data_IF_741785867252
#
_entry.id   IF_741785867252
#
_cell.length_a   1.000
_cell.length_b   1.000
_cell.length_c   1.000
_cell.angle_alpha   90.00
_cell.angle_beta   90.00
_cell.angle_gamma   90.00
#
_symmetry.space_group_name_H-M   'P 1'
#
loop_
_entity.id
_entity.type
_entity.pdbx_description
1 polymer ?
#
# COMPACT_ATOMS: atom_id res chain seq x y z
N UNK A 1 35.09 37.38 -5.69
CA UNK A 1 33.99 36.84 -5.97
C UNK A 1 33.39 36.85 -7.88
N UNK A 2 33.42 35.64 -8.26
CA UNK A 2 33.69 35.31 -9.58
C UNK A 2 32.12 35.49 -10.20
N UNK A 3 32.02 36.50 -11.35
CA UNK A 3 30.93 36.71 -12.20
C UNK A 3 30.15 36.34 -12.42
N UNK A 4 30.47 34.82 -12.73
CA UNK A 4 29.22 33.45 -12.92
C UNK A 4 28.76 33.29 -11.66
N UNK A 5 29.21 33.22 -10.74
CA UNK A 5 28.73 32.92 -9.19
C UNK A 5 27.59 33.97 -8.83
N UNK A 6 27.50 35.02 -8.84
CA UNK A 6 26.91 36.13 -8.83
C UNK A 6 25.38 36.33 -9.83
N UNK A 7 25.96 35.70 -10.93
CA UNK A 7 24.77 35.69 -12.10
C UNK A 7 23.99 34.40 -11.88
N UNK A 8 24.66 33.29 -11.54
CA UNK A 8 24.07 32.12 -10.66
C UNK A 8 22.83 32.19 -9.39
N UNK A 9 23.48 33.14 -8.81
CA UNK A 9 22.69 33.29 -7.50
C UNK A 9 21.51 34.30 -7.97
N UNK A 10 21.85 34.76 -8.69
CA UNK A 10 20.46 36.27 -9.18
C UNK A 10 19.50 35.05 -9.71
N UNK A 11 19.74 34.39 -11.11
CA UNK A 11 18.86 33.25 -11.35
C UNK A 11 17.90 32.25 -10.87
N UNK A 12 18.87 31.91 -9.60
CA UNK A 12 18.20 31.04 -8.79
C UNK A 12 17.64 32.01 -7.82
N UNK A 13 17.28 33.54 -7.05
CA UNK A 13 16.64 33.72 -6.55
C UNK A 13 15.49 34.32 -7.24
N UNK A 14 15.59 34.59 -8.67
CA UNK A 14 14.35 34.66 -9.50
C UNK A 14 13.36 33.78 -9.57
N UNK A 15 14.20 32.43 -10.15
CA UNK A 15 13.69 31.33 -9.82
C UNK A 15 12.64 31.02 -8.74
N UNK A 16 13.16 30.85 -7.63
CA UNK A 16 12.51 30.98 -6.58
C UNK A 16 10.93 32.17 -6.23
N UNK A 17 11.49 32.89 -6.51
CA UNK A 17 10.56 34.07 -6.83
C UNK A 17 9.02 33.48 -7.95
N UNK A 18 9.19 32.72 -8.82
CA UNK A 18 8.31 32.23 -9.39
C UNK A 18 7.43 31.34 -8.86
N UNK A 19 7.77 30.78 -7.63
CA UNK A 19 6.60 30.49 -6.92
C UNK A 19 6.65 30.77 -6.08
N UNK A 20 4.78 31.16 -5.95
CA UNK A 20 4.77 31.94 -4.12
C UNK A 20 5.01 31.15 -3.02
N UNK A 21 4.40 29.66 -3.34
CA UNK A 21 4.67 29.18 -2.06
C UNK A 21 6.23 29.07 -1.92
N UNK A 22 7.01 29.00 -2.22
CA UNK A 22 8.19 29.35 -1.81
C UNK A 22 8.96 30.39 -1.30
N UNK A 23 7.76 32.08 -1.05
CA UNK A 23 8.12 32.79 0.05
C UNK A 23 7.80 33.24 0.72
N UNK A 24 8.12 33.40 1.68
CA UNK A 24 7.39 33.30 2.92
C UNK A 24 6.62 34.76 3.28
N UNK A 25 5.36 34.86 3.37
CA UNK A 25 4.93 36.09 4.00
C UNK A 25 4.25 36.09 5.33
N UNK A 26 3.48 37.03 5.57
CA UNK A 26 3.03 37.02 6.55
C UNK A 26 2.24 36.41 7.28
N UNK A 27 1.08 36.21 6.38
CA UNK A 27 -0.54 35.39 6.22
C UNK A 27 0.55 33.72 5.96
N UNK A 28 1.59 33.39 5.39
CA UNK A 28 2.21 32.22 4.79
C UNK A 28 3.39 32.32 5.13
N UNK A 29 3.95 31.73 6.49
CA UNK A 29 5.22 31.47 6.85
C UNK A 29 5.51 29.68 6.54
N UNK A 30 5.77 29.43 5.28
CA UNK A 30 6.32 27.97 4.73
C UNK A 30 7.26 27.13 5.83
N UNK A 31 6.64 26.09 6.04
CA UNK A 31 7.40 25.60 7.02
C UNK A 31 8.62 24.81 5.99
N UNK A 32 9.74 24.34 5.97
CA UNK A 32 10.74 23.81 5.37
C UNK A 32 11.08 22.84 5.71
N UNK A 33 11.39 21.49 5.20
CA UNK A 33 11.82 20.38 5.79
C UNK A 33 12.55 19.77 5.11
N UNK A 34 14.17 19.19 5.32
CA UNK A 34 14.97 18.73 4.70
C UNK A 34 15.25 17.35 4.78
N UNK A 35 14.90 16.69 6.16
CA UNK A 35 15.14 15.47 6.30
C UNK A 35 14.82 14.43 5.07
N UNK A 36 15.07 13.02 4.64
CA UNK A 36 15.10 12.01 4.25
C UNK A 36 13.54 11.67 4.60
N UNK A 37 12.80 10.82 4.20
CA UNK A 37 11.54 9.98 4.33
C UNK A 37 11.80 9.08 5.30
N UNK A 38 13.13 8.37 5.54
CA UNK A 38 12.81 7.61 6.29
C UNK A 38 13.21 7.76 7.44
N UNK A 39 14.23 9.53 7.90
CA UNK A 39 14.17 9.80 9.14
C UNK A 39 12.91 10.32 9.67
N UNK A 40 11.87 10.89 8.42
CA UNK A 40 10.86 11.59 8.99
C UNK A 40 10.03 10.17 9.57
N UNK A 41 9.98 9.17 9.14
CA UNK A 41 8.63 7.90 9.29
C UNK A 41 9.85 7.28 10.75
N UNK A 42 11.11 7.19 10.40
CA UNK A 42 11.62 6.48 11.95
C UNK A 42 10.74 7.53 13.25
N UNK A 43 11.39 8.63 13.14
CA UNK A 43 10.76 9.66 14.44
C UNK A 43 9.54 9.17 14.80
N UNK A 44 8.73 9.66 13.66
CA UNK A 44 7.13 9.72 13.81
C UNK A 44 5.91 8.47 13.80
N UNK A 45 6.49 7.65 12.79
CA UNK A 45 5.41 6.73 12.32
C UNK A 45 4.93 5.37 13.45
N UNK A 46 5.67 5.21 14.56
CA UNK A 46 4.52 5.00 15.26
C UNK A 46 4.01 5.57 16.39
N UNK A 47 3.95 6.78 16.32
CA UNK A 47 2.74 7.81 17.03
C UNK A 47 2.06 7.91 15.61
N UNK A 48 1.98 8.65 14.61
CA UNK A 48 1.21 8.73 13.70
C UNK A 48 0.53 7.27 13.21
N UNK A 49 0.94 6.16 13.29
CA UNK A 49 -0.02 5.04 13.33
C UNK A 49 -0.70 4.31 14.72
N UNK A 50 -0.44 4.73 15.62
CA UNK A 50 -1.33 4.73 16.79
C UNK A 50 -2.55 6.12 16.62
N UNK A 51 -1.96 7.22 16.56
CA UNK A 51 -2.80 8.57 16.21
C UNK A 51 -4.15 7.97 14.89
N UNK A 52 -4.02 7.49 13.89
CA UNK A 52 -4.56 7.04 11.97
C UNK A 52 -5.31 5.91 13.15
N UNK A 53 -4.90 4.98 13.67
CA UNK A 53 -5.95 3.98 14.07
C UNK A 53 -7.06 4.53 15.41
N UNK A 54 -6.45 5.31 16.40
CA UNK A 54 -7.56 6.14 17.18
C UNK A 54 -8.74 6.93 16.29
N UNK A 55 -8.13 7.48 15.25
CA UNK A 55 -9.17 8.80 14.33
C UNK A 55 -10.25 7.19 13.26
N UNK A 56 -9.59 6.05 13.35
CA UNK A 56 -10.51 5.30 12.23
C UNK A 56 -11.43 4.28 13.04
N UNK A 57 -11.55 4.50 14.78
CA UNK A 57 -12.20 3.94 15.53
C UNK A 57 -13.14 4.98 16.53
N UNK A 58 -12.48 6.44 16.47
CA UNK A 58 -14.09 7.29 16.96
C UNK A 58 -13.88 8.20 16.19
N UNK A 59 -13.49 8.87 15.20
CA UNK A 59 -14.12 9.57 14.40
C UNK A 59 -14.57 9.53 13.20
N UNK A 60 -16.28 9.77 12.96
CA UNK A 60 -17.28 9.73 12.16
C UNK A 60 -17.00 9.72 10.96
N UNK A 61 -15.68 11.36 10.42
CA UNK A 61 -15.80 11.75 9.15
C UNK A 61 -14.58 10.57 9.03
N UNK A 62 -13.61 10.12 9.37
CA UNK A 62 -12.49 9.26 8.90
C UNK A 62 -13.08 8.20 8.74
N UNK A 63 -14.09 7.22 9.53
CA UNK A 63 -14.45 5.79 9.47
C UNK A 63 -15.44 5.96 8.44
N UNK A 64 -16.53 7.01 7.86
CA UNK A 64 -16.78 7.04 6.83
C UNK A 64 -15.77 7.67 5.44
N UNK A 65 -14.71 8.19 5.64
CA UNK A 65 -14.25 8.04 4.25
C UNK A 65 -13.73 7.01 3.98
N UNK A 66 -12.98 6.00 5.31
CA UNK A 66 -12.56 4.76 4.74
C UNK A 66 -13.15 3.60 4.32
N UNK A 67 -14.76 3.76 5.18
CA UNK A 67 -15.85 3.01 4.18
C UNK A 67 -16.09 3.06 2.94
N UNK A 68 -16.33 4.41 2.94
CA UNK A 68 -16.56 5.06 1.13
C UNK A 68 -15.31 4.74 0.11
N UNK A 69 -14.22 4.86 0.58
CA UNK A 69 -13.16 4.26 0.02
C UNK A 69 -12.78 2.64 -0.07
N UNK A 70 -13.27 1.24 0.46
CA UNK A 70 -13.45 0.32 0.05
C UNK A 70 -14.58 0.47 -0.83
N UNK A 71 -15.40 0.70 -0.50
CA UNK A 71 -16.74 0.79 -1.54
C UNK A 71 -16.36 1.23 -3.07
N UNK A 72 -15.83 1.72 -3.13
CA UNK A 72 -15.47 2.91 -4.51
C UNK A 72 -14.23 1.96 -4.88
N UNK A 73 -12.97 1.53 -4.09
CA UNK A 73 -12.00 0.40 -4.39
C UNK A 73 -11.94 -1.19 -4.47
N UNK A 74 -12.68 -1.44 -3.88
CA UNK A 74 -12.91 -3.14 -3.54
C UNK A 74 -14.09 -2.93 -4.10
N UNK A 75 -15.43 -2.54 -3.25
CA UNK A 75 -16.38 -2.74 -3.84
C UNK A 75 -17.49 -4.15 -3.52
N UNK A 76 -18.70 -4.44 -3.96
CA UNK A 76 -19.19 -5.84 -2.93
C UNK A 76 -18.68 -7.01 -3.43
N UNK A 77 -18.00 -7.15 -4.43
CA UNK A 77 -17.65 -8.23 -5.25
C UNK A 77 -16.08 -8.30 -5.36
N UNK A 78 -15.30 -7.62 -4.61
CA UNK A 78 -13.47 -7.12 -4.84
C UNK A 78 -13.23 -7.10 -6.54
N UNK A 79 -12.11 -7.20 -6.30
CA UNK A 79 -11.20 -6.57 -7.48
C UNK A 79 -11.78 -7.39 -8.29
N UNK A 80 -12.26 -7.10 -9.81
CA UNK A 80 -12.04 -7.85 -10.60
C UNK A 80 -11.16 -8.56 -11.28
N UNK A 81 -10.57 -9.64 -11.90
CA UNK A 81 -9.98 -10.48 -12.32
C UNK A 81 -10.30 -11.56 -13.74
N UNK A 82 -9.38 -10.85 -14.84
CA UNK A 82 -9.85 -11.63 -16.20
C UNK A 82 -8.68 -12.00 -16.81
N UNK A 83 -8.58 -13.84 -16.36
CA UNK A 83 -7.39 -14.36 -17.14
C UNK A 83 -7.21 -14.28 -18.45
N UNK A 84 -6.23 -13.89 -19.24
CA UNK A 84 -6.03 -14.05 -20.68
C UNK A 84 -4.77 -14.29 -20.89
N UNK A 85 -4.71 -15.61 -21.19
CA UNK A 85 -3.96 -16.28 -21.20
C UNK A 85 -3.64 -16.49 -23.48
N UNK A 86 -2.50 -16.43 -23.86
CA UNK A 86 -2.27 -16.24 -25.04
C UNK A 86 -1.75 -17.73 -25.70
N UNK A 87 -2.07 -18.15 -26.38
CA UNK A 87 -1.49 -19.40 -27.06
C UNK A 87 0.07 -18.95 -28.11
N UNK A 88 0.77 -20.12 -28.48
CA UNK A 88 2.04 -19.88 -29.50
C UNK A 88 2.06 -18.75 -30.48
N UNK A 89 1.08 -18.57 -30.84
CA UNK A 89 0.35 -18.01 -32.32
C UNK A 89 -0.07 -16.62 -31.97
N UNK A 90 -0.34 -16.46 -30.40
CA UNK A 90 -0.85 -15.12 -29.69
C UNK A 90 -2.18 -14.79 -29.85
N UNK A 91 -2.90 -16.38 -29.98
CA UNK A 91 -4.21 -15.64 -29.62
C UNK A 91 -4.62 -15.90 -28.27
N UNK A 92 -6.39 -15.73 -27.67
CA UNK A 92 -6.64 -16.03 -26.56
C UNK A 92 -6.85 -17.37 -26.30
N UNK A 93 -6.12 -18.29 -25.37
CA UNK A 93 -6.62 -19.66 -25.11
C UNK A 93 -7.45 -19.56 -24.01
N UNK A 94 -9.15 -19.85 -25.00
CA UNK A 94 -10.04 -19.66 -24.20
C UNK A 94 -10.39 -20.44 -23.29
N UNK A 95 -10.08 -22.07 -23.54
CA UNK A 95 -9.81 -23.04 -23.24
C UNK A 95 -9.23 -23.69 -21.29
N UNK A 96 -8.16 -22.49 -21.83
CA UNK A 96 -7.07 -22.53 -20.38
C UNK A 96 -7.55 -21.00 -19.16
N UNK A 97 -8.25 -20.31 -20.14
CA UNK A 97 -8.71 -19.03 -19.39
C UNK A 97 -9.76 -19.13 -18.76
N UNK A 98 -10.76 -20.62 -19.11
CA UNK A 98 -11.88 -20.82 -18.58
C UNK A 98 -11.44 -21.42 -17.23
N UNK A 99 -10.33 -22.76 -17.44
CA UNK A 99 -10.31 -23.67 -16.35
C UNK A 99 -9.31 -22.03 -15.20
N UNK A 100 -8.56 -21.71 -15.40
CA UNK A 100 -8.06 -20.35 -14.64
C UNK A 100 -9.27 -19.73 -14.04
N UNK A 101 -9.98 -18.90 -14.31
CA UNK A 101 -11.44 -18.64 -13.90
C UNK A 101 -12.33 -19.46 -12.84
N UNK A 102 -11.99 -20.42 -12.81
CA UNK A 102 -12.97 -21.77 -11.79
C UNK A 102 -11.94 -21.74 -11.24
N UNK A 103 -10.70 -22.08 -11.12
CA UNK A 103 -9.74 -22.18 -10.23
C UNK A 103 -9.42 -20.69 -8.67
N UNK A 104 -9.65 -19.44 -9.79
CA UNK A 104 -9.89 -17.96 -9.03
C UNK A 104 -11.19 -17.94 -8.48
N UNK A 105 -12.60 -18.16 -8.74
CA UNK A 105 -13.65 -18.80 -8.17
C UNK A 105 -13.65 -18.88 -7.20
N UNK A 106 -12.80 -20.57 -7.30
CA UNK A 106 -12.44 -21.26 -6.16
C UNK A 106 -11.83 -21.09 -4.90
N UNK A 107 -10.83 -19.91 -5.05
CA UNK A 107 -9.92 -19.90 -4.37
C UNK A 107 -10.24 -18.39 -3.73
N UNK A 108 -11.33 -17.96 -4.67
CA UNK A 108 -11.90 -16.34 -3.92
C UNK A 108 -12.49 -16.89 -2.78
N UNK A 109 -13.35 -17.78 -2.51
CA UNK A 109 -13.97 -18.20 -1.46
C UNK A 109 -13.20 -18.08 0.08
N UNK A 110 -12.44 -18.49 -0.03
CA UNK A 110 -11.39 -18.12 1.17
C UNK A 110 -9.92 -18.58 1.16
N UNK A 111 -9.57 -17.73 0.40
CA UNK A 111 -7.79 -17.24 0.40
C UNK A 111 -7.15 -16.78 1.13
N UNK A 112 -7.25 -17.15 2.37
CA UNK A 112 -6.69 -16.92 3.59
C UNK A 112 -6.26 -17.74 4.82
N UNK A 113 -5.20 -18.20 5.46
CA UNK A 113 -4.71 -19.15 6.04
C UNK A 113 -5.80 -19.50 6.98
N UNK A 114 -6.32 -18.75 7.77
CA UNK A 114 -7.50 -18.82 8.82
C UNK A 114 -9.61 -19.46 8.21
N UNK A 115 -8.75 -19.20 6.58
CA UNK A 115 -10.65 -19.79 6.47
C UNK A 115 -11.35 -19.01 6.90
N UNK A 116 -11.59 -17.87 7.04
CA UNK A 116 -12.89 -16.66 7.53
C UNK A 116 -12.91 -15.68 6.60
N UNK A 117 -12.14 -15.34 5.74
CA UNK A 117 -12.37 -14.13 4.98
C UNK A 117 -12.41 -15.01 3.35
N UNK A 118 -13.91 -13.97 2.91
CA UNK A 118 -13.46 -14.16 1.08
C UNK A 118 -12.62 -13.04 0.68
N UNK A 119 -12.53 -13.56 -0.35
CA UNK A 119 -11.58 -12.57 -1.28
C UNK A 119 -12.00 -11.14 -1.33
N UNK A 120 -12.87 -10.68 -1.53
CA UNK A 120 -13.54 -9.24 -1.05
C UNK A 120 -13.32 -8.63 0.29
N UNK A 121 -13.90 -9.82 0.94
CA UNK A 121 -13.70 -8.98 2.73
C UNK A 121 -11.82 -9.02 2.80
N UNK A 122 -11.14 -9.67 2.61
CA UNK A 122 -9.51 -9.85 2.67
C UNK A 122 -9.12 -8.79 1.98
N UNK A 123 -9.87 -8.07 0.44
CA UNK A 123 -8.81 -7.07 0.19
C UNK A 123 -9.49 -5.97 0.87
N UNK A 124 -10.76 -5.45 1.41
CA UNK A 124 -11.19 -4.63 2.04
C UNK A 124 -10.43 -4.72 3.63
N UNK A 125 -10.17 -5.47 4.07
CA UNK A 125 -9.30 -5.51 5.31
C UNK A 125 -7.84 -4.93 5.21
N UNK A 126 -7.07 -5.33 3.65
CA UNK A 126 -5.62 -5.10 3.36
C UNK A 126 -5.77 -3.39 3.01
N UNK A 127 -6.93 -2.83 2.57
CA UNK A 127 -7.59 -1.57 1.80
C UNK A 127 -7.16 -0.92 3.11
N UNK A 128 -8.20 -0.86 3.87
CA UNK A 128 -8.06 -0.43 5.10
C UNK A 128 -6.81 -0.52 6.09
N UNK A 129 -6.12 -1.36 6.02
CA UNK A 129 -5.28 -1.19 6.65
C UNK A 129 -3.97 -0.61 6.23
N UNK A 130 -3.81 -0.51 5.33
CA UNK A 130 -2.75 0.34 4.19
C UNK A 130 -3.14 1.54 4.43
N UNK A 131 -4.18 2.63 4.87
CA UNK A 131 -4.97 3.43 4.46
C UNK A 131 -5.04 4.15 6.05
N UNK A 132 -4.94 3.19 6.88
CA UNK A 132 -5.03 3.78 8.36
C UNK A 132 -3.35 3.60 8.91
N UNK A 133 -2.50 2.30 8.60
CA UNK A 133 -1.53 2.20 8.84
C UNK A 133 -0.06 2.62 8.77
N UNK A 134 -0.43 2.74 6.72
CA UNK A 134 0.49 3.51 5.52
C UNK A 134 1.05 2.01 4.89
N UNK A 135 0.98 0.81 5.93
CA UNK A 135 1.64 -0.21 5.26
C UNK A 135 0.36 -1.49 5.37
N UNK A 136 0.86 -2.90 4.58
CA UNK A 136 0.06 -3.79 4.53
C UNK A 136 1.26 -4.83 4.66
N UNK A 137 1.00 -6.08 5.21
CA UNK A 137 1.94 -7.03 4.76
C UNK A 137 0.97 -8.55 4.33
N UNK A 138 1.61 -9.10 3.64
CA UNK A 138 1.06 -10.22 2.86
C UNK A 138 1.77 -11.39 3.25
N UNK A 139 1.86 -12.81 3.47
CA UNK A 139 3.14 -13.81 3.32
C UNK A 139 2.03 -14.49 2.36
N UNK A 140 2.19 -15.21 1.72
CA UNK A 140 2.23 -15.89 0.23
C UNK A 140 2.90 -17.71 0.90
N UNK A 141 1.26 -18.31 1.11
CA UNK A 141 1.62 -19.60 1.42
C UNK A 141 1.61 -20.38 0.74
N UNK A 142 2.38 -21.47 0.04
CA UNK A 142 2.01 -22.22 -1.34
C UNK A 142 2.59 -23.90 -0.85
N UNK A 143 2.20 -24.61 -1.85
CA UNK A 143 1.81 -26.39 -1.62
C UNK A 143 1.50 -26.41 -0.33
N UNK A 144 2.16 -27.53 0.38
CA UNK A 144 1.87 -28.82 1.53
C UNK A 144 3.17 -28.12 2.58
N UNK A 145 2.27 -27.15 3.09
CA UNK A 145 3.07 -26.49 4.64
C UNK A 145 2.48 -27.60 6.17
N UNK A 146 3.65 -28.41 6.95
CA UNK A 146 3.29 -29.18 8.12
C UNK A 146 2.43 -28.00 9.15
N UNK A 147 0.93 -28.21 8.85
CA UNK A 147 0.46 -27.44 10.25
C UNK A 147 -0.73 -26.48 9.36
N UNK A 148 -0.49 -26.59 8.37
CA UNK A 148 -1.50 -25.61 7.71
C UNK A 148 -2.52 -26.77 6.61
N UNK A 149 -3.47 -26.45 6.85
CA UNK A 149 -4.31 -26.88 5.21
C UNK A 149 -5.21 -25.95 4.62
N UNK A 150 -5.15 -25.71 3.25
CA UNK A 150 -5.19 -24.77 2.59
C UNK A 150 -6.97 -24.82 2.51
N UNK A 151 -7.55 -23.60 2.59
CA UNK A 151 -9.47 -23.92 3.04
C UNK A 151 -10.21 -24.39 1.23
N UNK A 152 -8.97 -24.67 0.51
CA UNK A 152 -10.09 -24.70 -0.89
C UNK A 152 -8.42 -26.13 -1.60
N UNK A 153 -9.02 -25.91 -2.73
CA UNK A 153 -8.11 -27.17 -3.19
C UNK A 153 -7.08 -26.41 -3.98
N UNK A 154 -7.00 -25.07 -4.26
CA UNK A 154 -6.20 -24.46 -4.61
C UNK A 154 -4.77 -24.82 -3.87
N UNK A 155 -3.75 -24.87 -3.93
CA UNK A 155 -2.33 -25.17 -2.77
C UNK A 155 -1.72 -23.95 -2.21
N UNK A 156 -2.81 -22.46 -1.82
CA UNK A 156 -2.22 -21.50 -2.35
C UNK A 156 -2.85 -20.52 -1.05
N UNK A 157 -2.31 -20.26 0.14
CA UNK A 157 -3.39 -18.69 0.77
C UNK A 157 -2.51 -17.63 0.73
N UNK A 158 -3.31 -16.66 1.46
CA UNK A 158 -2.94 -15.39 2.09
C UNK A 158 -2.82 -15.32 3.51
N UNK A 159 -1.16 -15.11 3.99
CA UNK A 159 -1.47 -15.04 5.42
C UNK A 159 -1.34 -13.63 5.48
N UNK A 160 -2.85 -12.23 6.50
CA UNK A 160 -2.65 -11.51 6.57
C UNK A 160 -1.62 -11.23 7.68
N UNK A 161 -1.01 -9.87 7.85
CA UNK A 161 -0.08 -9.49 8.55
C UNK A 161 -0.23 -8.22 8.61
N UNK A 162 -0.72 -7.94 10.41
CA UNK A 162 -0.36 -6.52 11.06
C UNK A 162 0.90 -5.82 10.48
N UNK A 163 1.13 -4.57 9.94
CA UNK A 163 2.22 -3.13 10.24
C UNK A 163 3.23 -3.63 11.37
N UNK A 164 2.69 -4.20 12.15
CA UNK A 164 3.89 -4.09 13.46
C UNK A 164 4.37 -5.15 13.91
N UNK A 165 4.05 -6.22 12.62
CA UNK A 165 4.92 -7.52 12.72
C UNK A 165 6.66 -7.07 11.98
N UNK A 166 6.26 -5.84 11.11
CA UNK A 166 7.69 -5.37 10.68
C UNK A 166 7.80 -4.27 11.42
N UNK A 167 8.68 -3.88 12.50
CA UNK A 167 8.77 -2.56 13.44
C UNK A 167 9.79 -1.74 12.44
N UNK A 168 9.42 -0.65 12.72
CA UNK A 168 10.01 0.49 11.95
C UNK A 168 12.22 0.76 12.02
N UNK A 169 12.43 0.05 12.96
CA UNK A 169 13.29 0.01 13.62
C UNK A 169 14.24 -1.49 13.09
N UNK A 170 13.58 -2.04 12.25
CA UNK A 170 14.26 -3.29 11.68
C UNK A 170 15.17 -2.78 10.44
N UNK A 171 16.15 -2.23 10.43
CA UNK A 171 17.16 -1.82 9.32
C UNK A 171 18.11 -2.62 9.54
N UNK A 172 18.64 -3.33 8.66
CA UNK A 172 19.71 -3.83 8.60
C UNK A 172 20.57 -2.91 7.56
N UNK A 173 21.24 -2.05 7.76
CA UNK A 173 22.56 -1.50 7.84
C UNK A 173 24.02 -2.52 6.81
N UNK A 174 23.51 -3.37 6.68
CA UNK A 174 24.05 -4.45 5.17
C UNK A 174 24.30 -4.36 4.15
N UNK A 175 24.74 -3.23 3.90
CA UNK A 175 24.36 -2.33 2.57
C UNK A 175 25.97 -1.25 1.95
N UNK A 176 26.49 -1.18 3.89
CA UNK A 176 27.88 -0.33 3.26
C UNK A 176 29.25 -1.30 3.68
N UNK A 177 29.47 -2.25 2.84
CA UNK A 177 30.69 -2.55 2.91
C UNK A 177 31.14 -2.05 1.20
#
# INVERSE_FOLDING_TARGET
ISPGWAASRAQNRLRLRAYEAANPTRLHKGKRESRSADTAVFAAGTSLREQARWLDENHDLVIGLFDKMEDRVIGAHGIHVEPQPLDLEGNLHSEFAGQLSALWAEWSVRPEVTGMFTRPEAERLLLRSALRDGEVFTQMVRGNVAGLQHSTQVPFSLEMLEADFVPFNLNSTSGQQ
#
